data_IF_305998626170
#
_entry.id   IF_305998626170
#
_cell.length_a   1.000
_cell.length_b   1.000
_cell.length_c   1.000
_cell.angle_alpha   90.00
_cell.angle_beta   90.00
_cell.angle_gamma   90.00
#
_symmetry.space_group_name_H-M   'P 1'
#
loop_
_entity.id
_entity.type
_entity.pdbx_description
1 polymer ?
#
# COMPACT_ATOMS: atom_id res chain seq x y z
N UNK A 1 2.08 6.31 -19.73
CA UNK A 1 0.97 6.53 -19.01
C UNK A 1 1.36 5.98 -17.63
N UNK A 2 1.41 4.49 -18.19
CA UNK A 2 2.08 3.45 -16.90
C UNK A 2 2.41 3.75 -15.81
N UNK A 3 4.15 4.46 -16.81
CA UNK A 3 5.40 5.06 -16.14
C UNK A 3 4.86 5.99 -15.24
N UNK A 4 4.55 7.10 -15.20
CA UNK A 4 3.85 8.59 -15.01
C UNK A 4 3.04 8.13 -13.84
N UNK A 5 1.88 7.45 -13.72
CA UNK A 5 0.89 6.67 -12.86
C UNK A 5 1.80 5.73 -11.92
N UNK A 6 2.95 5.22 -11.82
CA UNK A 6 4.04 4.55 -11.08
C UNK A 6 4.68 5.47 -10.04
N UNK A 7 4.95 6.66 -10.92
CA UNK A 7 5.97 7.58 -10.39
C UNK A 7 5.13 8.14 -9.41
N UNK A 8 3.60 8.58 -9.64
CA UNK A 8 3.02 8.97 -8.95
C UNK A 8 2.54 8.99 -7.38
N UNK A 9 2.12 6.99 -7.61
CA UNK A 9 1.84 6.38 -6.25
C UNK A 9 3.47 5.66 -5.64
N UNK A 10 4.59 5.76 -6.25
CA UNK A 10 5.81 6.07 -4.93
C UNK A 10 5.85 7.46 -4.78
N UNK A 11 5.44 8.39 -5.22
CA UNK A 11 6.01 9.43 -4.50
C UNK A 11 4.89 10.01 -3.38
N UNK A 12 3.90 9.50 -3.78
CA UNK A 12 2.16 9.64 -2.71
C UNK A 12 2.62 8.37 -1.23
N UNK A 13 2.93 7.11 -1.41
CA UNK A 13 3.13 6.12 -0.17
C UNK A 13 4.81 6.73 0.62
N UNK A 14 5.79 7.55 -0.44
CA UNK A 14 6.94 8.00 0.47
C UNK A 14 6.33 9.40 1.06
N UNK A 15 5.77 10.34 0.72
CA UNK A 15 4.58 11.48 1.74
C UNK A 15 4.23 10.79 2.76
N UNK A 16 3.29 9.75 2.44
CA UNK A 16 2.49 8.81 3.45
C UNK A 16 3.44 8.89 4.79
N UNK A 17 4.81 8.20 4.36
CA UNK A 17 5.68 7.64 5.41
C UNK A 17 6.59 8.52 5.89
N UNK A 18 6.65 9.81 5.66
CA UNK A 18 7.24 10.53 6.12
C UNK A 18 6.24 11.27 7.18
N UNK A 19 4.96 11.49 6.76
CA UNK A 19 4.00 11.68 7.65
C UNK A 19 3.52 11.55 9.06
N UNK A 20 3.71 9.62 8.41
CA UNK A 20 3.60 9.01 9.66
C UNK A 20 4.45 9.45 10.84
N UNK A 21 5.71 9.20 9.92
CA UNK A 21 7.41 9.64 11.21
C UNK A 21 6.81 10.78 11.68
N UNK A 22 6.43 12.30 11.22
CA UNK A 22 5.99 13.52 11.94
C UNK A 22 5.24 13.02 12.78
N UNK A 23 4.08 12.50 12.48
CA UNK A 23 3.11 12.23 13.55
C UNK A 23 3.23 11.68 14.92
N UNK A 24 4.20 10.59 14.49
CA UNK A 24 4.76 9.80 15.81
C UNK A 24 5.67 10.93 16.44
N UNK A 25 6.66 11.53 15.53
CA UNK A 25 7.81 12.65 16.51
C UNK A 25 7.26 13.51 17.15
N UNK A 26 5.77 14.20 16.90
CA UNK A 26 4.76 15.62 17.40
C UNK A 26 4.06 14.85 18.76
N UNK A 27 3.78 13.84 18.39
CA UNK A 27 3.27 12.87 19.71
C UNK A 27 4.32 12.54 20.94
N UNK A 28 5.61 12.66 20.43
CA UNK A 28 6.00 12.02 21.79
C UNK A 28 7.04 13.18 22.08
N UNK A 29 7.66 14.87 21.27
CA UNK A 29 8.00 15.56 21.81
C UNK A 29 7.17 16.67 22.55
N UNK A 30 5.38 15.96 22.26
CA UNK A 30 4.81 17.04 23.11
C UNK A 30 4.32 16.65 24.16
N UNK A 31 5.31 16.57 25.90
CA UNK A 31 5.18 16.85 26.68
C UNK A 31 5.09 17.42 27.59
N UNK A 32 5.22 19.05 27.00
CA UNK A 32 4.47 19.90 27.86
C UNK A 32 2.98 20.09 27.73
N UNK A 33 2.57 21.32 28.90
CA UNK A 33 0.89 21.53 29.31
C UNK A 33 -0.03 22.11 28.11
N UNK A 34 -0.08 21.11 26.97
CA UNK A 34 -0.72 21.88 25.95
C UNK A 34 -2.18 21.79 25.99
N UNK A 35 -2.97 22.43 25.62
CA UNK A 35 -4.54 22.44 25.40
C UNK A 35 -4.53 21.02 25.04
N UNK A 36 -5.54 20.65 26.23
CA UNK A 36 -6.27 19.25 25.47
C UNK A 36 -6.85 18.79 24.35
N UNK A 37 -7.22 20.38 23.29
CA UNK A 37 -7.79 20.27 21.91
C UNK A 37 -6.94 19.71 20.94
N UNK A 38 -5.16 19.99 21.43
CA UNK A 38 -4.14 20.35 20.23
C UNK A 38 -4.12 18.59 20.90
N UNK A 39 -4.14 18.31 21.47
CA UNK A 39 -3.43 16.71 22.00
C UNK A 39 -4.26 15.87 21.02
N UNK A 40 -5.74 16.00 21.34
CA UNK A 40 -6.71 15.42 20.14
C UNK A 40 -6.64 15.00 19.14
N UNK A 41 -6.64 16.87 18.32
CA UNK A 41 -6.00 16.95 17.10
C UNK A 41 -4.66 15.78 16.72
N UNK A 42 -3.62 15.86 17.04
CA UNK A 42 -2.68 14.83 16.98
C UNK A 42 -3.19 13.58 16.89
N UNK A 43 -3.58 12.99 17.55
CA UNK A 43 -4.03 11.79 17.87
C UNK A 43 -5.10 11.24 16.86
N UNK A 44 -5.87 12.24 16.96
CA UNK A 44 -7.24 12.30 15.57
C UNK A 44 -6.46 12.20 13.96
N UNK A 45 -5.34 12.89 14.02
CA UNK A 45 -4.44 13.09 12.47
C UNK A 45 -3.53 12.04 12.50
N UNK A 46 -3.10 11.45 13.48
CA UNK A 46 -1.94 10.13 13.61
C UNK A 46 -3.23 9.14 13.01
N UNK A 47 -4.63 8.88 14.12
CA UNK A 47 -5.46 7.76 13.53
C UNK A 47 -5.39 7.67 11.88
N UNK A 48 -6.02 8.99 11.34
CA UNK A 48 -6.85 8.85 10.28
C UNK A 48 -5.47 8.65 9.02
N UNK A 49 -4.13 9.01 9.39
CA UNK A 49 -3.03 8.07 8.40
C UNK A 49 -2.95 7.13 8.49
N UNK A 50 -2.83 6.79 9.70
CA UNK A 50 -2.76 5.13 9.71
C UNK A 50 -3.71 4.38 9.09
N UNK A 51 -4.94 4.53 9.40
CA UNK A 51 -6.38 4.21 8.78
C UNK A 51 -6.28 4.53 7.20
N UNK A 52 -5.48 5.50 6.51
CA UNK A 52 -5.88 5.76 5.03
C UNK A 52 -4.53 4.85 4.89
N UNK A 53 -3.35 4.65 5.44
CA UNK A 53 -2.37 4.01 4.44
C UNK A 53 -2.98 2.55 4.71
N UNK A 54 -3.52 2.11 6.23
CA UNK A 54 -3.63 0.62 5.96
C UNK A 54 -5.08 0.01 4.99
N UNK A 55 -6.11 1.64 4.65
CA UNK A 55 -7.36 1.06 3.24
C UNK A 55 -6.39 0.86 2.61
N UNK A 56 -5.41 1.26 2.04
CA UNK A 56 -4.42 1.13 0.67
C UNK A 56 -4.04 0.41 0.52
N UNK A 57 -3.44 -0.20 1.65
CA UNK A 57 -2.96 -1.53 1.36
C UNK A 57 -3.87 -2.94 1.38
N UNK A 58 -5.17 -2.75 2.31
CA UNK A 58 -5.46 -3.41 1.90
C UNK A 58 -6.69 -3.63 0.61
N UNK A 59 -6.96 -2.42 -0.10
CA UNK A 59 -7.56 -2.42 -1.38
C UNK A 59 -6.39 -3.35 -2.41
N UNK A 60 -5.02 -2.93 -2.43
CA UNK A 60 -4.43 -3.85 -2.99
C UNK A 60 -4.39 -4.83 -2.52
N UNK A 61 -4.11 -5.67 -1.57
CA UNK A 61 -4.54 -7.24 -1.23
C UNK A 61 -5.38 -7.50 -2.64
N UNK A 62 -6.84 -7.04 -1.88
CA UNK A 62 -8.04 -7.25 -2.62
C UNK A 62 -7.77 -7.73 -3.98
N UNK A 63 -7.34 -6.69 -4.29
CA UNK A 63 -6.97 -6.94 -6.07
C UNK A 63 -6.48 -7.87 -6.25
N UNK A 64 -5.03 -8.20 -5.76
CA UNK A 64 -4.28 -9.37 -6.21
C UNK A 64 -4.92 -10.22 -5.90
N UNK A 65 -5.51 -10.80 -5.02
CA UNK A 65 -6.22 -11.77 -4.30
C UNK A 65 -7.67 -12.20 -5.61
N UNK A 66 -8.17 -10.79 -6.22
CA UNK A 66 -9.55 -10.84 -7.12
C UNK A 66 -8.78 -11.52 -8.31
N UNK A 67 -7.33 -11.01 -9.21
CA UNK A 67 -6.57 -11.30 -10.01
C UNK A 67 -6.42 -12.93 -10.29
N UNK A 68 -5.86 -13.08 -8.54
CA UNK A 68 -5.50 -14.50 -8.56
C UNK A 68 -6.67 -15.51 -9.04
N UNK A 69 -7.99 -15.28 -8.31
CA UNK A 69 -9.34 -16.33 -8.08
C UNK A 69 -9.35 -15.84 -9.84
N UNK A 70 -9.45 -14.94 -10.49
CA UNK A 70 -9.68 -14.45 -12.11
C UNK A 70 -9.34 -15.52 -12.79
N UNK A 71 -7.90 -15.70 -12.75
CA UNK A 71 -7.14 -16.02 -13.32
C UNK A 71 -7.13 -17.88 -13.42
N UNK A 72 -7.73 -18.40 -11.57
CA UNK A 72 -7.66 -20.01 -11.58
C UNK A 72 -9.35 -20.14 -12.33
N UNK A 73 -10.37 -19.06 -11.92
CA UNK A 73 -11.14 -19.57 -13.03
C UNK A 73 -11.80 -19.44 -14.18
N UNK A 74 -10.88 -18.88 -15.32
CA UNK A 74 -10.91 -18.38 -16.24
C UNK A 74 -9.96 -19.88 -17.12
N UNK A 75 -8.77 -20.70 -15.93
CA UNK A 75 -7.95 -21.78 -16.61
C UNK A 75 -9.10 -22.83 -16.28
N UNK A 76 -10.04 -23.10 -14.88
CA UNK A 76 -11.36 -23.90 -15.03
C UNK A 76 -12.37 -23.72 -15.90
N UNK A 77 -12.54 -22.52 -16.73
CA UNK A 77 -13.08 -22.48 -17.57
C UNK A 77 -13.28 -23.58 -18.73
N UNK A 78 -14.39 -23.63 -19.30
CA UNK A 78 -14.13 -24.53 -20.84
C UNK A 78 -13.52 -23.78 -21.91
N UNK A 79 -12.70 -23.39 -21.89
CA UNK A 79 -12.35 -21.95 -22.59
C UNK A 79 -11.71 -22.68 -23.95
N UNK A 80 -11.22 -24.46 -23.81
CA UNK A 80 -11.35 -24.81 -24.92
C UNK A 80 -12.05 -25.07 -26.35
N UNK A 81 -13.43 -25.09 -25.50
CA UNK A 81 -14.81 -25.14 -26.61
C UNK A 81 -15.43 -23.86 -26.93
N UNK A 82 -14.90 -22.66 -26.87
CA UNK A 82 -14.96 -21.28 -27.12
C UNK A 82 -14.34 -21.20 -28.41
N UNK A 83 -15.11 -19.76 -29.22
CA UNK A 83 -14.46 -19.64 -30.35
C UNK A 83 -13.35 -19.52 -30.72
N UNK A 84 -12.87 -19.64 -32.03
CA UNK A 84 -11.22 -18.93 -32.21
C UNK A 84 -10.54 -17.46 -31.66
N UNK A 85 -11.90 -17.06 -31.86
CA UNK A 85 -11.96 -15.33 -31.27
C UNK A 85 -11.91 -15.42 -30.25
N UNK A 86 -13.23 -15.70 -29.15
CA UNK A 86 -12.93 -15.78 -28.12
C UNK A 86 -11.64 -16.44 -27.11
N UNK A 87 -11.47 -17.50 -27.78
CA UNK A 87 -9.84 -18.34 -27.50
C UNK A 87 -8.66 -17.43 -27.39
N UNK A 88 -8.60 -16.51 -28.48
CA UNK A 88 -7.66 -15.42 -28.34
C UNK A 88 -7.40 -14.53 -27.70
N UNK A 89 -8.82 -14.14 -27.42
CA UNK A 89 -9.25 -12.79 -26.26
C UNK A 89 -8.56 -13.15 -24.78
N UNK A 90 -9.10 -14.66 -25.07
CA UNK A 90 -9.06 -15.24 -23.53
C UNK A 90 -7.04 -15.35 -22.95
N UNK A 91 -7.10 -15.36 -24.27
CA UNK A 91 -5.55 -16.44 -23.62
C UNK A 91 -4.24 -14.88 -23.59
N UNK A 92 -4.91 -14.07 -23.70
CA UNK A 92 -4.10 -12.35 -23.71
C UNK A 92 -4.81 -12.34 -22.35
N UNK A 93 -6.14 -11.93 -22.40
CA UNK A 93 -6.38 -11.92 -20.66
C UNK A 93 -5.95 -12.51 -19.58
N UNK A 94 -5.31 -13.99 -19.79
CA UNK A 94 -4.88 -15.12 -18.69
C UNK A 94 -3.17 -14.67 -18.56
N UNK A 95 -2.54 -14.08 -19.72
CA UNK A 95 -1.57 -14.05 -19.88
C UNK A 95 -1.24 -12.59 -18.93
N UNK A 96 -1.87 -11.78 -19.16
CA UNK A 96 -1.92 -9.89 -18.57
C UNK A 96 -2.29 -10.52 -17.12
N UNK A 97 -3.11 -11.31 -16.20
CA UNK A 97 -3.56 -11.63 -14.90
C UNK A 97 -2.46 -12.62 -14.32
N UNK A 98 -1.38 -13.69 -15.47
CA UNK A 98 -0.59 -14.06 -14.76
C UNK A 98 0.61 -13.47 -14.69
N UNK A 99 0.90 -12.64 -15.67
CA UNK A 99 1.98 -11.67 -15.15
C UNK A 99 0.95 -10.89 -14.20
N UNK A 100 0.66 -11.00 -12.68
CA UNK A 100 1.09 -10.66 -11.57
C UNK A 100 2.04 -9.43 -11.45
N UNK A 101 1.86 -8.54 -11.83
CA UNK A 101 2.44 -7.60 -11.69
C UNK A 101 1.29 -7.20 -10.12
N UNK A 102 1.68 -8.05 -8.97
CA UNK A 102 1.72 -7.51 -7.91
C UNK A 102 1.91 -5.58 -8.35
N UNK A 103 1.59 -5.18 -7.25
CA UNK A 103 1.30 -3.64 -7.99
C UNK A 103 2.74 -3.43 -7.15
N UNK A 104 3.72 -3.73 -8.25
CA UNK A 104 5.41 -3.60 -8.38
C UNK A 104 5.18 -1.84 -9.11
N UNK A 105 5.07 -1.21 -7.86
CA UNK A 105 5.69 0.52 -8.25
C UNK A 105 7.01 0.70 -8.33
N UNK A 106 7.55 1.03 -9.57
CA UNK A 106 9.31 0.81 -9.54
C UNK A 106 9.36 -0.43 -9.73
N UNK A 107 10.24 -1.10 -10.46
CA UNK A 107 10.45 -2.65 -10.75
C UNK A 107 10.66 -3.74 -10.11
N UNK A 108 9.65 -3.60 -9.25
CA UNK A 108 9.21 -4.46 -7.91
C UNK A 108 10.00 -4.07 -6.78
N UNK A 109 10.37 -3.03 -6.90
CA UNK A 109 11.00 -2.63 -5.31
C UNK A 109 10.08 -2.75 -4.30
N UNK A 110 8.94 -1.55 -4.65
CA UNK A 110 7.74 -1.65 -3.57
C UNK A 110 6.50 -2.24 -3.61
N UNK A 111 5.94 -3.26 -3.12
CA UNK A 111 4.87 -3.91 -3.10
C UNK A 111 3.94 -3.28 -1.88
N UNK A 112 2.90 -2.79 -2.66
CA UNK A 112 2.13 -2.40 -1.76
C UNK A 112 0.84 -3.63 -1.26
N UNK A 113 1.44 -3.97 0.22
CA UNK A 113 1.02 -5.14 1.36
C UNK A 113 1.01 -5.04 1.90
N UNK A 114 0.26 -5.34 3.13
CA UNK A 114 0.14 -5.31 4.74
C UNK A 114 1.37 -5.27 5.38
N UNK A 115 2.27 -6.07 4.87
CA UNK A 115 3.76 -6.16 5.34
C UNK A 115 4.68 -4.58 4.72
N UNK A 116 4.57 -3.83 4.00
CA UNK A 116 4.93 -2.17 3.78
C UNK A 116 4.51 -1.45 4.67
N UNK A 117 3.06 -1.68 5.14
CA UNK A 117 2.79 -0.75 6.26
C UNK A 117 3.56 -1.05 7.73
N UNK A 118 3.36 -2.50 7.87
CA UNK A 118 4.36 -2.91 9.20
C UNK A 118 5.90 -2.42 9.16
N UNK A 119 6.47 -2.32 8.14
CA UNK A 119 7.77 -2.07 7.57
C UNK A 119 7.92 -0.51 7.96
N UNK A 120 7.11 0.30 7.54
CA UNK A 120 7.05 1.57 7.56
C UNK A 120 6.25 1.88 8.85
N UNK A 121 5.50 1.38 9.70
CA UNK A 121 5.54 1.39 11.27
C UNK A 121 6.41 1.13 12.46
N UNK A 122 7.31 0.06 12.08
CA UNK A 122 8.61 -0.16 12.73
C UNK A 122 9.66 1.20 12.26
N UNK A 123 9.45 0.88 11.12
CA UNK A 123 10.49 2.55 10.64
C UNK A 123 10.36 3.64 11.28
N UNK A 124 9.23 4.05 11.37
CA UNK A 124 8.92 5.66 12.22
C UNK A 124 8.80 5.09 13.53
N UNK A 125 8.54 4.23 14.33
CA UNK A 125 9.23 3.65 15.96
C UNK A 125 10.48 3.87 15.90
N UNK A 126 11.42 3.49 14.93
CA UNK A 126 12.78 3.20 15.53
C UNK A 126 13.12 4.32 15.42
N UNK A 127 12.60 5.11 14.25
CA UNK A 127 13.44 6.50 14.24
C UNK A 127 12.67 7.39 15.31
N UNK A 128 11.72 7.58 15.96
CA UNK A 128 11.50 8.12 17.08
C UNK A 128 12.24 7.78 18.26
N UNK A 129 12.95 6.70 18.33
CA UNK A 129 13.30 5.70 19.60
C UNK A 129 14.98 6.03 19.98
N UNK A 130 15.26 6.64 17.96
CA UNK A 130 16.56 6.42 18.15
C UNK A 130 16.93 8.38 18.57
N UNK A 131 15.90 9.27 18.29
CA UNK A 131 15.97 10.43 17.98
C UNK A 131 16.17 10.96 20.24
N UNK A 132 14.99 9.52 20.35
CA UNK A 132 14.43 9.77 22.06
C UNK A 132 16.00 9.28 22.91
N UNK A 133 16.51 8.91 22.32
CA UNK A 133 18.04 7.97 22.90
C UNK A 133 19.21 9.22 22.72
N UNK A 134 19.04 9.65 21.88
CA UNK A 134 20.42 10.88 21.67
C UNK A 134 20.17 12.15 22.54
N UNK A 135 18.63 12.53 23.09
CA UNK A 135 18.89 13.24 24.51
C UNK A 135 18.30 13.00 25.92
#
# INVERSE_FOLDING_TARGET
MVNLFSWDMTATISLYSLSLCLGLYQLTLNKGPLSFIRQLKFVLEFLGICAYYYYLCHCSNILDECQIKLARSLYNSNWYQCSRKTKKDLLVFLRQLQRSNHLKYNQGSLILNKVLFMKAAKFAYSFVNCIRVRR
#
